data_IF_513303502844
#
_entry.id   IF_513303502844
#
_cell.length_a   1.000
_cell.length_b   1.000
_cell.length_c   1.000
_cell.angle_alpha   90.00
_cell.angle_beta   90.00
_cell.angle_gamma   90.00
#
_symmetry.space_group_name_H-M   'P 1'
#
loop_
_entity.id
_entity.type
_entity.pdbx_description
1 polymer ?
#
# COMPACT_ATOMS: atom_id res chain seq x y z
N UNK A 1 -32.10 -5.74 28.99
CA UNK A 1 -32.48 -6.74 29.05
C UNK A 1 -32.03 -7.37 27.53
N UNK A 2 -31.10 -7.32 26.66
CA UNK A 2 -30.78 -8.16 25.36
C UNK A 2 -30.66 -9.55 26.23
N UNK A 3 -31.43 -9.99 24.83
CA UNK A 3 -31.83 -11.43 24.77
C UNK A 3 -30.69 -12.60 24.57
N UNK A 4 -30.61 -13.54 25.22
CA UNK A 4 -29.32 -14.54 25.47
C UNK A 4 -29.59 -15.73 23.70
N UNK A 5 -30.65 -15.37 22.65
CA UNK A 5 -30.86 -16.24 21.85
C UNK A 5 -30.31 -15.71 20.58
N UNK A 6 -29.89 -14.51 20.93
CA UNK A 6 -29.13 -13.31 19.57
C UNK A 6 -27.59 -13.57 19.40
N UNK A 7 -27.20 -13.77 21.03
CA UNK A 7 -25.72 -14.28 20.91
C UNK A 7 -25.44 -15.75 20.42
N UNK A 8 -26.18 -16.48 20.83
CA UNK A 8 -26.33 -18.07 20.62
C UNK A 8 -26.31 -18.23 18.64
N UNK A 9 -27.10 -17.16 17.84
CA UNK A 9 -27.07 -17.30 16.37
C UNK A 9 -26.04 -16.56 16.05
N UNK A 10 -25.45 -15.44 16.66
CA UNK A 10 -23.97 -14.93 16.09
C UNK A 10 -23.13 -16.12 16.31
N UNK A 11 -23.10 -16.32 17.47
CA UNK A 11 -21.62 -17.73 17.74
C UNK A 11 -21.74 -18.83 16.81
N UNK A 12 -22.94 -19.06 16.57
CA UNK A 12 -23.10 -20.33 15.21
C UNK A 12 -22.65 -20.39 14.39
N UNK A 13 -23.13 -18.98 13.47
CA UNK A 13 -22.52 -18.00 12.27
C UNK A 13 -21.05 -17.04 12.17
N UNK A 14 -20.67 -17.31 13.26
CA UNK A 14 -19.47 -16.73 13.25
C UNK A 14 -18.48 -18.50 13.21
N UNK A 15 -18.95 -19.44 13.91
CA UNK A 15 -18.38 -20.50 14.11
C UNK A 15 -18.52 -21.58 12.46
N UNK A 16 -19.63 -20.81 11.43
CA UNK A 16 -19.75 -21.73 10.74
C UNK A 16 -19.18 -20.50 9.48
N UNK A 17 -18.81 -19.93 9.83
CA UNK A 17 -17.95 -18.57 9.12
C UNK A 17 -16.41 -19.28 8.77
N UNK A 18 -15.62 -19.38 10.34
CA UNK A 18 -14.55 -20.15 10.51
C UNK A 18 -14.06 -21.86 10.29
N UNK A 19 -15.34 -22.25 10.36
CA UNK A 19 -15.12 -23.68 9.83
C UNK A 19 -15.22 -23.85 8.19
N UNK A 20 -15.97 -22.54 7.60
CA UNK A 20 -16.16 -22.98 5.92
C UNK A 20 -14.86 -22.55 5.36
N UNK A 21 -14.41 -21.45 5.89
CA UNK A 21 -13.30 -20.67 5.50
C UNK A 21 -11.77 -21.43 5.97
N UNK A 22 -11.87 -22.57 7.22
CA UNK A 22 -10.72 -23.23 7.36
C UNK A 22 -11.02 -24.52 6.15
N UNK A 23 -11.76 -25.08 6.21
CA UNK A 23 -12.07 -25.92 5.17
C UNK A 23 -11.56 -25.71 3.19
N UNK A 24 -12.01 -24.64 3.07
CA UNK A 24 -11.74 -23.98 1.78
C UNK A 24 -10.04 -24.31 1.95
N UNK A 25 -9.57 -23.40 2.69
CA UNK A 25 -8.13 -23.35 2.79
C UNK A 25 -7.39 -24.05 3.10
N UNK A 26 -7.54 -25.22 3.87
CA UNK A 26 -6.36 -26.22 3.63
C UNK A 26 -6.87 -27.31 2.63
N UNK A 27 -7.80 -27.42 1.67
CA UNK A 27 -8.29 -27.98 0.54
C UNK A 27 -7.52 -27.84 -0.47
N UNK A 28 -6.67 -26.46 -0.57
CA UNK A 28 -6.14 -25.93 -1.66
C UNK A 28 -6.75 -25.09 -2.55
N UNK A 29 -8.03 -24.52 -2.13
CA UNK A 29 -8.97 -23.76 -2.49
C UNK A 29 -8.73 -22.58 -1.81
N UNK A 30 -8.01 -21.84 -1.41
CA UNK A 30 -7.58 -20.18 -1.08
C UNK A 30 -8.26 -19.39 -1.67
N UNK A 31 -8.19 -19.04 -2.77
CA UNK A 31 -8.63 -18.47 -3.59
C UNK A 31 -10.48 -18.17 -3.32
N UNK A 32 -10.84 -19.75 -3.17
CA UNK A 32 -11.99 -19.38 -3.08
C UNK A 32 -12.38 -18.98 -1.46
N UNK A 33 -11.77 -19.84 -0.65
CA UNK A 33 -12.17 -18.97 0.95
C UNK A 33 -11.93 -17.34 0.97
N UNK A 34 -11.25 -17.19 -0.36
CA UNK A 34 -10.86 -15.59 -0.05
C UNK A 34 -12.53 -14.77 -0.76
N UNK A 35 -12.37 -15.31 -1.52
CA UNK A 35 -13.80 -15.20 -2.62
C UNK A 35 -15.68 -15.24 -1.71
N UNK A 36 -15.56 -15.92 -1.32
CA UNK A 36 -16.65 -16.27 -0.18
C UNK A 36 -16.42 -15.77 1.22
N UNK A 37 -15.40 -15.68 1.45
CA UNK A 37 -15.02 -14.06 2.72
C UNK A 37 -15.32 -12.82 2.06
N UNK A 38 -15.06 -12.13 1.06
CA UNK A 38 -15.06 -11.24 0.46
C UNK A 38 -16.45 -10.70 -0.04
N UNK A 39 -17.16 -11.89 -0.45
CA UNK A 39 -18.86 -11.60 -0.92
C UNK A 39 -19.66 -11.56 0.85
N UNK A 40 -19.33 -12.29 1.74
CA UNK A 40 -19.77 -12.43 2.87
C UNK A 40 -21.21 -13.57 2.64
N UNK A 41 -20.47 -14.84 2.37
CA UNK A 41 -21.45 -15.83 2.32
C UNK A 41 -21.13 -16.92 2.90
N UNK A 42 -19.48 -17.20 3.57
CA UNK A 42 -19.33 -18.25 4.47
C UNK A 42 -19.75 -18.67 5.36
N UNK A 43 -21.07 -18.13 5.58
CA UNK A 43 -21.94 -18.76 6.67
C UNK A 43 -22.53 -20.21 6.15
N UNK A 44 -22.73 -19.94 4.99
CA UNK A 44 -23.75 -20.75 3.89
C UNK A 44 -22.60 -22.02 3.57
N UNK A 45 -22.80 -23.35 3.91
CA UNK A 45 -22.11 -24.28 2.82
C UNK A 45 -22.33 -24.35 1.80
N UNK A 46 -23.94 -24.42 1.54
CA UNK A 46 -23.82 -24.34 -0.47
C UNK A 46 -23.62 -23.34 -0.93
N UNK A 47 -23.42 -21.99 -0.85
CA UNK A 47 -22.87 -20.87 -1.17
C UNK A 47 -21.75 -20.99 -1.30
N UNK A 48 -21.09 -21.36 -0.69
CA UNK A 48 -19.19 -22.01 0.22
C UNK A 48 -18.83 -22.81 -1.38
N UNK A 49 -20.08 -23.83 -1.41
CA UNK A 49 -19.27 -25.18 -2.15
C UNK A 49 -19.55 -24.38 -3.73
N UNK A 50 -20.30 -23.36 -4.44
CA UNK A 50 -21.23 -22.81 -5.21
C UNK A 50 -19.54 -22.22 -5.73
N UNK A 51 -19.20 -21.06 -4.84
CA UNK A 51 -17.91 -20.24 -4.71
C UNK A 51 -16.34 -20.85 -5.47
N UNK A 52 -16.83 -21.72 -4.87
CA UNK A 52 -15.36 -22.82 -4.83
C UNK A 52 -15.42 -23.81 -6.11
N UNK A 53 -16.26 -24.20 -6.69
CA UNK A 53 -17.10 -24.76 -7.96
C UNK A 53 -16.87 -23.93 -9.31
N UNK A 54 -17.32 -22.47 -9.11
CA UNK A 54 -16.78 -21.29 -9.61
C UNK A 54 -15.80 -21.01 -10.11
N UNK A 55 -14.28 -21.00 -8.84
CA UNK A 55 -13.28 -20.56 -8.64
C UNK A 55 -13.00 -21.73 -9.60
N UNK A 56 -13.12 -23.01 -9.21
CA UNK A 56 -11.95 -24.41 -9.71
C UNK A 56 -12.34 -23.78 -10.87
N UNK A 57 -13.86 -24.09 -11.97
CA UNK A 57 -14.36 -23.66 -13.28
C UNK A 57 -13.37 -22.40 -14.04
N UNK A 58 -13.21 -21.71 -13.92
CA UNK A 58 -12.89 -20.52 -13.77
C UNK A 58 -10.80 -20.63 -14.05
N UNK A 59 -10.14 -21.13 -13.16
CA UNK A 59 -9.12 -21.83 -12.95
C UNK A 59 -8.85 -22.88 -14.17
N UNK A 60 -9.63 -24.09 -14.38
CA UNK A 60 -9.32 -24.89 -15.33
C UNK A 60 -9.11 -24.19 -17.14
N UNK A 61 -10.59 -23.35 -17.17
CA UNK A 61 -10.39 -22.64 -18.39
C UNK A 61 -10.01 -21.28 -18.74
N UNK A 62 -8.75 -21.18 -17.68
CA UNK A 62 -8.17 -20.00 -17.85
C UNK A 62 -6.63 -21.08 -18.83
N UNK A 63 -6.18 -19.96 -19.72
CA UNK A 63 -5.09 -20.11 -20.31
C UNK A 63 -3.71 -19.57 -19.40
N UNK A 64 -3.86 -18.74 -18.35
CA UNK A 64 -2.48 -18.79 -17.78
C UNK A 64 -3.06 -18.43 -16.25
N UNK A 65 -2.06 -18.84 -15.45
CA UNK A 65 -2.31 -18.06 -13.82
C UNK A 65 -1.92 -17.37 -13.41
N UNK A 66 -2.09 -16.36 -13.24
CA UNK A 66 -1.48 -15.28 -12.15
C UNK A 66 -1.43 -15.09 -10.67
N UNK A 67 -0.76 -15.49 -10.47
CA UNK A 67 -0.42 -14.87 -8.69
C UNK A 67 -0.17 -13.50 -8.34
N UNK A 68 -1.24 -13.23 -7.77
CA UNK A 68 -0.99 -11.55 -6.62
C UNK A 68 -0.99 -11.43 -5.34
N UNK A 69 0.19 -11.42 -4.45
CA UNK A 69 0.53 -11.30 -3.14
C UNK A 69 0.42 -10.18 -2.60
N UNK A 70 -0.12 -10.14 -1.45
CA UNK A 70 0.15 -8.42 -0.54
C UNK A 70 0.11 -8.89 0.95
N UNK A 71 0.49 -8.28 1.45
CA UNK A 71 1.32 -8.13 3.13
C UNK A 71 -0.18 -7.88 3.81
N UNK A 72 -1.24 -7.52 3.49
CA UNK A 72 -2.71 -7.17 3.61
C UNK A 72 -3.37 -8.09 3.80
N UNK A 73 -4.31 -8.19 5.08
CA UNK A 73 -5.38 -9.13 5.12
C UNK A 73 -6.75 -8.38 4.27
N UNK A 74 -7.81 -9.93 4.19
CA UNK A 74 -8.73 -9.41 3.18
C UNK A 74 -9.65 -8.75 4.40
N UNK A 75 -10.50 -8.06 3.46
CA UNK A 75 -11.17 -7.24 3.98
C UNK A 75 -10.89 -6.10 4.84
N UNK A 76 -9.54 -5.76 4.68
CA UNK A 76 -9.14 -4.84 5.25
C UNK A 76 -9.11 -3.27 4.46
N UNK A 77 -10.19 -3.47 3.29
CA UNK A 77 -10.92 -2.21 2.69
C UNK A 77 -11.51 -0.98 3.20
N UNK A 78 -11.63 -1.64 4.71
CA UNK A 78 -12.68 -0.69 5.25
C UNK A 78 -12.07 0.49 5.72
N UNK A 79 -10.49 -0.38 6.30
CA UNK A 79 -9.54 0.69 6.78
C UNK A 79 -8.42 0.86 5.93
N UNK A 80 -7.53 0.46 4.99
CA UNK A 80 -6.50 0.73 3.88
C UNK A 80 -7.82 0.18 2.75
N UNK A 81 -7.49 1.41 1.87
CA UNK A 81 -7.91 1.48 0.50
C UNK A 81 -7.33 0.36 -0.59
N UNK A 82 -7.52 -1.12 0.07
CA UNK A 82 -6.62 -2.26 -1.23
C UNK A 82 -7.57 -2.54 -1.37
N UNK A 83 -7.08 -3.51 -3.13
CA UNK A 83 -7.64 -3.35 -4.05
C UNK A 83 -7.71 -5.27 -5.29
N UNK A 84 -7.23 -5.49 -3.88
CA UNK A 84 -6.81 -7.13 -4.29
C UNK A 84 -8.03 -7.98 -4.93
N UNK A 85 -8.94 -7.74 -4.15
CA UNK A 85 -10.32 -8.24 -4.82
C UNK A 85 -11.29 -7.64 -5.96
N UNK A 86 -11.02 -6.30 -6.27
CA UNK A 86 -11.44 -5.53 -7.75
C UNK A 86 -10.38 -5.85 -8.37
N UNK A 87 -8.95 -5.88 -8.60
CA UNK A 87 -8.07 -6.36 -9.15
C UNK A 87 -8.38 -7.81 -9.87
N UNK A 88 -8.58 -8.81 -8.71
CA UNK A 88 -8.59 -10.15 -9.71
C UNK A 88 -9.97 -9.85 -10.74
N UNK A 89 -10.82 -9.73 -10.02
CA UNK A 89 -12.41 -9.59 -11.16
C UNK A 89 -12.10 -8.32 -12.65
N UNK A 90 -11.06 -7.27 -11.93
CA UNK A 90 -11.03 -6.26 -13.54
C UNK A 90 -10.52 -7.55 -14.37
N UNK A 91 -9.05 -7.99 -14.10
CA UNK A 91 -8.32 -8.69 -14.82
C UNK A 91 -9.33 -9.66 -15.48
N UNK A 92 -9.60 -10.86 -14.92
CA UNK A 92 -10.17 -11.76 -15.13
C UNK A 92 -11.52 -11.55 -16.01
N UNK A 93 -12.25 -10.51 -15.86
CA UNK A 93 -13.53 -9.98 -16.75
C UNK A 93 -12.76 -9.38 -17.87
N UNK A 94 -11.74 -8.23 -18.04
CA UNK A 94 -10.72 -8.08 -19.04
C UNK A 94 -10.22 -8.64 -19.76
N UNK A 95 -9.91 -9.78 -19.79
CA UNK A 95 -9.21 -10.77 -20.40
C UNK A 95 -9.72 -11.95 -20.16
N UNK A 96 -11.92 -11.61 -20.52
CA UNK A 96 -12.49 -12.72 -20.90
C UNK A 96 -11.82 -14.07 -20.39
N UNK A 97 -11.60 -14.07 -19.34
CA UNK A 97 -11.28 -15.42 -18.49
C UNK A 97 -10.02 -16.03 -18.73
N UNK A 98 -9.11 -15.50 -19.94
CA UNK A 98 -8.00 -16.27 -20.07
C UNK A 98 -6.58 -16.09 -19.12
N UNK A 99 -7.09 -15.19 -18.34
CA UNK A 99 -6.26 -15.47 -16.74
C UNK A 99 -7.12 -15.44 -15.79
N UNK A 100 -6.79 -16.39 -14.95
CA UNK A 100 -7.22 -16.79 -13.54
C UNK A 100 -6.32 -15.51 -12.67
N UNK A 101 -6.82 -15.39 -11.80
CA UNK A 101 -6.44 -14.52 -10.74
C UNK A 101 -6.10 -15.46 -9.17
N UNK A 102 -4.73 -15.92 -8.93
CA UNK A 102 -4.73 -16.60 -7.79
C UNK A 102 -4.60 -15.89 -6.56
N UNK A 103 -5.35 -15.35 -5.47
CA UNK A 103 -4.77 -14.26 -4.58
C UNK A 103 -3.85 -15.06 -3.58
N UNK A 104 -3.00 -14.42 -2.99
CA UNK A 104 -1.98 -14.90 -1.58
C UNK A 104 -1.95 -13.43 -1.10
N UNK A 105 -2.98 -13.10 0.14
CA UNK A 105 -3.03 -12.06 0.83
C UNK A 105 -2.06 -11.98 2.27
N UNK A 106 -2.32 -11.60 2.99
CA UNK A 106 -2.07 -11.90 4.51
C UNK A 106 -0.88 -12.36 4.59
N UNK A 107 0.51 -11.60 4.19
CA UNK A 107 1.83 -11.78 3.82
C UNK A 107 1.93 -13.36 3.82
N UNK A 108 1.59 -14.27 3.29
CA UNK A 108 1.96 -15.85 3.11
C UNK A 108 2.93 -15.98 2.14
N UNK A 109 3.33 -15.26 1.61
CA UNK A 109 4.67 -15.07 0.78
C UNK A 109 5.30 -13.89 0.72
N UNK A 110 5.45 -13.38 2.30
CA UNK A 110 6.22 -12.38 2.83
C UNK A 110 5.71 -10.82 2.73
N UNK A 111 6.27 -9.95 2.96
CA UNK A 111 5.86 -8.53 3.00
C UNK A 111 7.22 -7.28 2.30
N UNK A 112 6.76 -6.41 2.28
CA UNK A 112 7.89 -5.50 1.82
C UNK A 112 9.06 -5.67 0.58
N UNK A 113 10.19 -5.64 0.65
CA UNK A 113 11.31 -5.88 -0.07
C UNK A 113 11.26 -7.64 -0.56
N UNK A 114 10.72 -8.62 0.25
CA UNK A 114 10.56 -9.47 -0.40
C UNK A 114 9.47 -10.37 -0.92
N UNK A 115 8.28 -9.90 -1.24
CA UNK A 115 7.43 -9.57 -1.76
C UNK A 115 8.01 -9.16 -3.54
N UNK A 116 8.87 -8.30 -3.60
CA UNK A 116 9.28 -7.71 -4.63
C UNK A 116 10.42 -8.01 -5.26
N UNK A 117 10.96 -8.99 -4.47
CA UNK A 117 12.29 -10.02 -4.78
C UNK A 117 11.15 -11.49 -5.25
N UNK A 118 10.37 -11.51 -4.91
CA UNK A 118 9.65 -12.78 -5.56
C UNK A 118 9.32 -12.33 -6.97
N UNK A 119 8.29 -11.32 -7.18
CA UNK A 119 7.88 -11.05 -8.60
C UNK A 119 8.91 -10.81 -9.53
N UNK A 120 10.16 -10.36 -9.07
CA UNK A 120 11.49 -10.34 -9.63
C UNK A 120 12.23 -11.10 -10.44
N UNK A 121 12.21 -12.36 -9.42
CA UNK A 121 12.59 -13.59 -9.81
C UNK A 121 11.80 -14.62 -10.63
N UNK A 122 10.15 -14.03 -10.48
CA UNK A 122 9.23 -14.90 -11.21
C UNK A 122 8.74 -15.76 -10.51
N UNK A 123 9.04 -15.81 -9.24
CA UNK A 123 7.95 -17.09 -8.31
C UNK A 123 6.88 -16.63 -8.43
N UNK A 124 6.41 -15.19 -7.98
CA UNK A 124 4.97 -14.95 -8.10
C UNK A 124 4.77 -13.62 -9.60
N UNK A 125 3.64 -13.53 -10.54
CA UNK A 125 3.76 -12.78 -11.08
C UNK A 125 3.14 -11.52 -10.89
N UNK A 126 2.79 -10.96 -9.76
CA UNK A 126 2.55 -9.97 -9.18
C UNK A 126 2.55 -9.74 -7.60
N UNK A 127 2.95 -9.06 -6.91
CA UNK A 127 2.62 -8.23 -5.62
C UNK A 127 2.47 -6.99 -5.51
N UNK A 128 1.58 -6.65 -4.56
CA UNK A 128 1.14 -5.08 -4.02
C UNK A 128 2.63 -4.98 -2.89
N UNK A 129 3.06 -3.77 -3.04
CA UNK A 129 3.98 -3.38 -1.80
C UNK A 129 4.25 -1.75 -2.26
N UNK A 130 4.90 -1.30 -1.18
CA UNK A 130 4.77 0.37 -0.88
C UNK A 130 6.14 0.75 -2.04
N UNK A 131 6.08 2.10 -2.12
CA UNK A 131 7.19 2.35 -3.19
C UNK A 131 8.26 2.37 -2.47
N UNK A 132 8.25 3.26 -1.02
CA UNK A 132 9.81 3.01 -0.15
C UNK A 132 10.19 1.74 0.16
N UNK A 133 9.46 0.61 0.07
CA UNK A 133 9.70 -1.19 0.03
C UNK A 133 10.27 -1.00 -1.33
N UNK A 134 9.81 -0.57 -2.82
CA UNK A 134 10.10 -0.81 -4.19
C UNK A 134 11.69 -0.58 -4.41
N UNK A 135 11.96 1.06 -3.64
CA UNK A 135 12.86 1.82 -3.95
C UNK A 135 14.71 0.84 -3.97
N UNK A 136 14.77 0.10 -3.02
CA UNK A 136 15.98 -0.55 -3.19
C UNK A 136 16.06 -1.38 -5.14
N UNK A 137 14.63 -1.93 -5.40
CA UNK A 137 14.75 -2.76 -6.68
C UNK A 137 14.34 -2.07 -8.09
N UNK A 138 13.37 -0.66 -8.01
CA UNK A 138 13.63 0.03 -8.64
C UNK A 138 13.81 1.42 -8.07
N UNK A 139 15.15 2.08 -8.26
CA UNK A 139 15.38 3.30 -7.79
C UNK A 139 14.38 4.40 -8.30
N UNK A 140 14.03 4.70 -9.59
CA UNK A 140 13.49 5.73 -10.07
C UNK A 140 12.03 6.18 -9.06
N UNK A 141 11.87 4.96 -8.55
CA UNK A 141 10.29 5.13 -8.02
C UNK A 141 10.61 6.03 -6.36
N UNK A 142 11.87 6.06 -5.92
CA UNK A 142 11.92 6.82 -4.68
C UNK A 142 11.93 7.94 -4.85
N UNK A 143 12.03 8.68 -6.11
CA UNK A 143 11.53 10.45 -6.49
C UNK A 143 9.99 10.57 -5.73
N UNK A 144 9.25 9.72 -5.65
CA UNK A 144 8.03 9.92 -5.05
C UNK A 144 7.79 10.08 -3.23
N UNK A 145 9.12 9.44 -2.74
CA UNK A 145 9.88 9.87 -1.50
C UNK A 145 10.50 11.27 -1.50
N UNK A 146 10.77 12.15 -2.11
CA UNK A 146 10.74 13.21 -1.95
C UNK A 146 10.58 14.24 -1.26
N UNK A 147 10.85 14.85 -0.09
CA UNK A 147 9.70 15.49 0.97
C UNK A 147 8.68 16.66 0.56
N UNK A 148 7.79 16.94 1.01
CA UNK A 148 6.51 17.65 0.14
C UNK A 148 6.53 17.63 -1.07
N UNK A 149 7.03 16.81 -1.78
CA UNK A 149 7.02 16.73 -3.47
C UNK A 149 5.50 16.24 -4.02
N UNK A 150 5.36 15.57 -3.35
CA UNK A 150 3.60 14.53 -3.62
C UNK A 150 3.00 14.31 -1.98
N UNK A 151 3.30 15.63 -1.23
CA UNK A 151 2.70 15.23 -0.12
C UNK A 151 1.39 15.04 0.03
N UNK A 152 0.55 15.44 -0.99
CA UNK A 152 -0.85 15.22 -0.85
C UNK A 152 -1.31 14.33 -2.38
N UNK A 153 -2.66 13.82 -1.96
CA UNK A 153 -2.79 12.48 -2.69
C UNK A 153 -2.74 12.57 -3.80
N UNK A 154 -3.74 14.25 -4.18
CA UNK A 154 -4.26 14.75 -5.56
C UNK A 154 -2.69 14.98 -6.69
N UNK A 155 -1.97 15.51 -6.17
CA UNK A 155 -0.48 15.69 -6.54
C UNK A 155 0.19 14.34 -7.18
N UNK A 156 0.14 13.57 -6.01
CA UNK A 156 0.85 11.99 -6.56
C UNK A 156 -0.02 11.61 -7.52
N UNK A 157 -1.65 11.45 -7.91
CA UNK A 157 -2.35 10.94 -8.79
C UNK A 157 -2.31 11.39 -10.03
N UNK A 158 -1.96 12.99 -9.97
CA UNK A 158 -1.37 13.77 -10.97
C UNK A 158 -0.35 13.31 -11.47
N UNK A 159 0.93 13.33 -10.88
CA UNK A 159 2.08 12.74 -11.20
C UNK A 159 1.86 11.14 -11.46
N UNK A 160 1.61 10.69 -11.36
CA UNK A 160 1.12 8.71 -11.87
C UNK A 160 0.43 8.46 -12.71
N UNK A 161 -0.25 9.47 -13.20
CA UNK A 161 -0.97 9.19 -13.64
C UNK A 161 -0.81 10.41 -15.41
N UNK A 162 0.51 11.12 -15.38
CA UNK A 162 0.90 11.70 -16.34
C UNK A 162 1.73 10.88 -17.35
N UNK A 163 1.44 11.57 -18.83
CA UNK A 163 2.19 11.01 -19.49
C UNK A 163 3.94 11.29 -19.74
N UNK A 164 4.29 12.34 -18.77
CA UNK A 164 5.57 12.64 -18.22
C UNK A 164 6.47 11.11 -17.35
N UNK A 165 5.13 10.43 -16.28
CA UNK A 165 5.67 9.66 -15.39
C UNK A 165 5.86 8.53 -16.12
N UNK A 166 4.73 8.11 -17.53
CA UNK A 166 4.48 7.39 -18.18
C UNK A 166 5.95 7.10 -18.92
N UNK A 167 6.48 7.78 -19.58
CA UNK A 167 7.27 8.17 -20.50
C UNK A 167 8.94 8.10 -19.81
N UNK A 168 9.05 8.46 -18.79
CA UNK A 168 10.48 9.09 -18.13
C UNK A 168 10.53 7.63 -16.63
N UNK A 169 9.74 7.42 -16.13
CA UNK A 169 9.86 6.61 -14.68
C UNK A 169 9.15 4.94 -15.07
N UNK A 170 8.57 4.68 -15.81
CA UNK A 170 7.95 3.65 -16.11
C UNK A 170 8.61 2.74 -16.80
N UNK A 171 9.78 3.33 -17.67
CA UNK A 171 10.64 2.35 -18.58
C UNK A 171 11.58 1.98 -18.01
N UNK A 172 12.36 3.24 -17.00
CA UNK A 172 13.46 2.73 -15.76
C UNK A 172 12.88 1.66 -14.86
N UNK A 173 11.23 1.28 -14.52
CA UNK A 173 11.01 0.35 -13.46
C UNK A 173 11.09 -0.67 -14.38
N UNK A 174 10.60 -1.26 -15.39
CA UNK A 174 10.85 -2.58 -16.62
C UNK A 174 12.11 -2.33 -16.97
N UNK A 175 13.11 -1.80 -16.78
CA UNK A 175 14.56 -2.12 -16.74
C UNK A 175 14.96 -2.74 -15.73
N UNK A 176 14.37 -2.48 -14.61
CA UNK A 176 14.29 -3.61 -13.60
C UNK A 176 13.80 -4.65 -13.32
N UNK A 177 12.96 -5.14 -14.64
CA UNK A 177 12.18 -6.60 -14.12
C UNK A 177 10.92 -6.65 -14.19
N UNK A 178 10.27 -5.12 -13.80
CA UNK A 178 8.78 -4.99 -13.36
C UNK A 178 8.29 -4.07 -14.49
N UNK A 179 6.63 -4.70 -14.69
CA UNK A 179 5.80 -4.14 -15.18
C UNK A 179 4.92 -3.49 -14.39
N UNK A 180 4.63 -1.85 -13.71
CA UNK A 180 3.78 -1.22 -13.32
C UNK A 180 2.29 -1.52 -13.80
N UNK A 181 1.88 -1.75 -13.16
CA UNK A 181 0.01 -1.78 -13.20
C UNK A 181 -0.20 -0.95 -12.88
N UNK A 182 -0.48 -0.27 -11.76
CA UNK A 182 -1.07 0.66 -11.13
C UNK A 182 -0.72 1.23 -9.84
N UNK A 183 -0.94 2.18 -9.75
CA UNK A 183 -0.45 3.14 -8.08
C UNK A 183 -1.53 2.95 -7.32
N UNK A 184 -1.18 2.68 -6.42
CA UNK A 184 -2.70 2.90 -5.24
C UNK A 184 -2.36 4.13 -4.02
N UNK A 185 -3.59 4.88 -4.17
CA UNK A 185 -3.23 5.86 -3.15
C UNK A 185 -3.89 5.60 -1.96
N UNK A 186 -3.32 5.94 -0.85
CA UNK A 186 -3.66 5.65 0.35
C UNK A 186 -3.94 6.86 1.11
N UNK A 187 -3.08 7.08 1.70
CA UNK A 187 -2.74 8.55 2.14
C UNK A 187 -1.42 9.37 2.58
N UNK A 188 -1.13 10.24 2.74
CA UNK A 188 0.44 10.86 3.63
C UNK A 188 0.74 10.10 4.87
N UNK A 189 1.91 10.16 4.54
CA UNK A 189 2.89 9.13 5.56
C UNK A 189 2.52 10.79 6.74
N UNK A 190 2.32 9.57 8.01
CA UNK A 190 2.32 10.95 9.40
C UNK A 190 3.91 10.05 10.34
N UNK A 191 4.12 10.92 11.45
CA UNK A 191 5.11 11.16 12.51
C UNK A 191 4.01 9.84 13.87
N UNK A 192 4.12 8.69 14.30
CA UNK A 192 3.66 7.79 14.70
C UNK A 192 4.90 7.65 15.77
N UNK A 193 4.39 7.74 17.38
CA UNK A 193 5.06 8.01 18.55
C UNK A 193 4.70 6.19 19.08
N UNK A 194 5.79 5.62 19.85
CA UNK A 194 5.30 4.72 20.46
C UNK A 194 5.03 5.12 21.51
N UNK A 195 4.04 4.08 22.59
CA UNK A 195 3.66 4.43 24.09
C UNK A 195 4.87 4.23 24.50
N UNK A 196 4.66 5.65 25.93
CA UNK A 196 6.12 5.68 26.60
C UNK A 196 6.71 7.08 26.13
N UNK A 197 6.39 8.05 24.78
CA UNK A 197 6.52 9.04 24.30
C UNK A 197 5.50 10.21 25.57
N UNK A 198 6.79 11.06 25.81
CA UNK A 198 6.24 12.07 26.83
C UNK A 198 5.58 13.11 26.22
N UNK A 199 6.16 12.98 24.93
CA UNK A 199 5.10 14.53 24.08
C UNK A 199 4.71 13.72 22.59
N UNK A 200 3.85 14.77 21.93
CA UNK A 200 3.97 14.65 20.33
C UNK A 200 5.38 15.49 19.50
N UNK A 201 5.53 14.60 18.78
CA UNK A 201 6.12 15.39 17.47
C UNK A 201 5.63 16.12 16.56
N UNK A 202 5.98 18.08 17.01
CA UNK A 202 5.05 18.67 16.16
C UNK A 202 5.92 19.71 15.30
N UNK A 203 7.28 19.85 15.95
CA UNK A 203 8.45 20.51 14.79
C UNK A 203 9.23 19.66 15.06
N UNK A 204 10.75 19.92 13.60
CA UNK A 204 11.44 19.02 13.25
C UNK A 204 12.45 18.70 14.45
N UNK A 205 12.88 19.38 15.35
CA UNK A 205 13.38 19.33 16.49
C UNK A 205 13.06 18.76 17.72
N UNK A 206 11.93 17.64 17.85
CA UNK A 206 11.62 17.50 19.26
C UNK A 206 11.80 15.69 18.31
N UNK A 207 12.21 15.40 17.00
CA UNK A 207 12.64 14.20 16.70
C UNK A 207 14.53 14.01 17.16
N UNK A 208 14.90 14.76 17.62
CA UNK A 208 16.43 14.76 18.36
C UNK A 208 16.45 13.96 18.74
N UNK A 209 17.39 12.99 18.37
CA UNK A 209 18.31 11.79 18.76
C UNK A 209 17.11 10.68 18.74
N UNK A 210 15.36 10.33 18.03
CA UNK A 210 14.37 9.89 18.48
C UNK A 210 15.08 8.31 17.20
N UNK A 211 14.93 7.07 17.87
CA UNK A 211 15.52 5.95 17.12
C UNK A 211 14.34 5.83 16.17
N UNK A 212 14.02 6.14 14.74
CA UNK A 212 13.01 6.10 13.41
C UNK A 212 13.35 5.17 12.75
N UNK A 213 12.15 4.04 13.06
CA UNK A 213 12.03 3.12 11.51
C UNK A 213 11.90 3.72 10.56
N UNK A 214 12.89 3.26 9.54
CA UNK A 214 12.26 3.76 8.05
C UNK A 214 12.15 2.50 7.20
N UNK A 215 11.30 2.50 5.95
CA UNK A 215 11.89 1.53 4.89
C UNK A 215 12.91 1.62 3.92
N UNK A 216 13.21 0.65 3.24
CA UNK A 216 14.28 0.63 2.38
C UNK A 216 14.60 1.40 2.04
N UNK A 217 14.11 2.37 1.22
CA UNK A 217 14.00 4.40 0.82
C UNK A 217 15.52 4.83 1.18
N UNK A 218 16.47 5.34 0.53
CA UNK A 218 17.17 5.82 1.09
C UNK A 218 16.83 7.28 1.06
N UNK A 219 16.02 7.82 0.07
CA UNK A 219 15.83 9.45 0.72
C UNK A 219 14.50 9.55 1.97
N UNK A 220 13.84 8.19 2.04
CA UNK A 220 13.50 8.44 3.45
C UNK A 220 14.44 8.33 4.72
N UNK A 221 15.37 7.71 4.56
CA UNK A 221 16.94 7.81 5.37
C UNK A 221 17.23 8.91 5.43
N UNK A 222 17.60 9.77 4.46
CA UNK A 222 18.36 11.16 4.16
C UNK A 222 17.32 12.35 5.43
N UNK A 223 16.27 11.90 4.67
CA UNK A 223 14.54 12.92 4.93
C UNK A 223 14.77 12.84 6.19
N UNK A 224 14.64 11.52 6.97
CA UNK A 224 14.78 11.60 9.04
C UNK A 224 16.12 12.25 9.40
N UNK A 225 17.55 11.77 8.66
CA UNK A 225 18.07 12.75 9.72
C UNK A 225 18.68 13.71 9.18
N UNK A 226 18.20 14.45 8.34
CA UNK A 226 18.02 15.66 8.09
C UNK A 226 17.23 16.57 9.39
N UNK A 227 16.10 16.27 9.37
CA UNK A 227 15.62 16.63 10.18
C UNK A 227 15.35 15.69 11.90
N UNK A 228 16.84 15.68 12.32
CA UNK A 228 17.32 15.71 13.05
C UNK A 228 17.09 14.16 14.33
N UNK A 229 16.07 12.86 13.59
CA UNK A 229 15.98 11.98 14.05
C UNK A 229 17.54 10.37 13.68
N UNK A 230 17.55 9.65 14.28
CA UNK A 230 18.17 8.55 14.23
C UNK A 230 17.62 7.29 13.15
N UNK A 231 17.41 7.51 11.65
CA UNK A 231 16.70 6.35 10.89
C UNK A 231 17.65 5.10 10.92
N UNK A 232 16.50 4.09 11.48
CA UNK A 232 16.99 2.57 11.08
C UNK A 232 16.37 1.69 10.62
N UNK A 233 17.43 1.54 9.20
CA UNK A 233 16.12 0.35 8.34
C UNK A 233 15.45 -0.98 9.00
N UNK A 234 14.57 -1.07 8.97
CA UNK A 234 13.52 -2.40 9.45
C UNK A 234 12.71 -2.80 8.35
N UNK A 235 12.77 -4.25 7.86
CA UNK A 235 11.69 -4.41 7.17
C UNK A 235 10.13 -4.39 8.02
N UNK A 236 9.32 -4.41 7.03
CA UNK A 236 7.94 -4.15 6.96
C UNK A 236 7.26 -5.20 7.97
N UNK A 237 7.49 -6.52 7.60
CA UNK A 237 7.09 -7.85 8.31
C UNK A 237 7.71 -7.66 10.31
N UNK A 238 8.83 -6.97 10.18
CA UNK A 238 9.07 -6.76 11.54
C UNK A 238 9.31 -5.69 12.14
N UNK A 239 8.59 -4.86 11.44
CA UNK A 239 8.36 -3.42 12.31
C UNK A 239 6.99 -3.65 13.46
N UNK A 240 6.29 -4.53 13.79
CA UNK A 240 5.47 -4.13 15.05
C UNK A 240 6.01 -4.48 15.97
N UNK A 241 7.07 -6.12 16.32
CA UNK A 241 7.97 -5.93 16.81
C UNK A 241 9.09 -5.59 17.63
N UNK A 242 9.97 -4.78 16.35
CA UNK A 242 10.60 -3.33 16.48
C UNK A 242 10.22 -2.67 17.05
N UNK A 243 9.13 -2.36 16.84
CA UNK A 243 8.35 -1.21 17.99
C UNK A 243 8.04 -1.46 18.96
N UNK A 244 7.21 -2.63 19.05
CA UNK A 244 7.17 -3.32 20.51
C UNK A 244 8.35 -2.87 21.26
N UNK A 245 9.37 -3.96 21.44
CA UNK A 245 10.67 -3.80 21.69
C UNK A 245 11.46 -2.53 22.19
N UNK A 246 10.91 -1.72 21.72
CA UNK A 246 11.53 -0.67 21.34
C UNK A 246 13.07 -0.34 20.78
N UNK A 247 12.86 -1.25 19.88
CA UNK A 247 14.49 -1.20 18.85
C UNK A 247 14.02 -0.05 18.19
N UNK A 248 13.14 0.71 17.74
CA UNK A 248 12.96 1.87 17.20
C UNK A 248 11.67 2.17 17.97
N UNK A 249 11.58 4.12 18.72
CA UNK A 249 10.49 4.91 18.90
C UNK A 249 9.51 5.45 18.18
N UNK A 250 9.56 5.40 16.88
CA UNK A 250 9.01 6.33 16.00
C UNK A 250 8.59 5.31 14.75
N UNK A 251 7.89 5.84 14.01
CA UNK A 251 7.75 5.41 11.98
C UNK A 251 6.94 6.30 11.50
N UNK A 252 6.82 6.09 10.54
CA UNK A 252 5.78 7.29 9.77
C UNK A 252 5.15 6.61 9.01
N UNK A 253 4.38 5.42 8.57
CA UNK A 253 3.72 4.49 7.96
C UNK A 253 1.77 5.66 7.68
N UNK A 254 1.11 5.79 6.79
CA UNK A 254 -0.33 6.38 6.78
C UNK A 254 -0.85 5.44 7.82
N UNK A 255 -1.75 6.46 8.28
CA UNK A 255 -3.05 5.93 9.38
C UNK A 255 -3.52 4.55 9.19
N UNK A 256 -4.11 4.28 8.21
CA UNK A 256 -5.06 2.91 7.98
C UNK A 256 -4.04 1.80 7.70
N UNK A 257 -2.41 2.30 7.14
CA UNK A 257 -1.31 1.03 7.34
C UNK A 257 -1.13 0.72 9.02
N UNK A 258 -0.85 1.31 9.73
CA UNK A 258 -1.02 1.60 11.13
C UNK A 258 -1.91 0.94 11.94
N UNK A 259 -3.16 0.94 11.51
CA UNK A 259 -4.35 0.73 11.62
C UNK A 259 -4.29 -1.12 11.58
N UNK A 260 -4.15 -1.26 10.57
CA UNK A 260 -3.92 -3.01 9.90
C UNK A 260 -3.26 -3.43 10.51
N UNK A 261 -1.92 -3.28 10.24
CA UNK A 261 -0.86 -3.80 10.81
C UNK A 261 -1.16 -3.55 12.23
N UNK A 262 -2.16 -3.32 13.42
CA UNK A 262 -2.40 -3.52 14.75
C UNK A 262 -1.19 -2.88 15.74
N UNK A 263 -0.78 -1.62 15.37
CA UNK A 263 -0.32 -0.55 15.84
C UNK A 263 -1.07 -0.15 16.93
N UNK A 264 -2.40 0.07 16.59
CA UNK A 264 -3.28 0.45 17.56
C UNK A 264 -2.76 0.43 19.42
N UNK A 265 -2.58 -0.67 20.04
CA UNK A 265 -2.22 -1.24 21.06
C UNK A 265 -0.20 -0.66 21.72
N UNK A 266 0.38 -0.40 20.37
CA UNK A 266 1.59 0.02 20.31
C UNK A 266 2.01 1.62 20.06
N UNK A 267 0.99 2.34 19.92
CA UNK A 267 1.90 3.83 20.03
C UNK A 267 0.56 4.51 20.45
N UNK A 268 0.69 6.14 20.80
CA UNK A 268 0.41 6.75 21.95
C UNK A 268 -0.01 8.21 20.73
N UNK A 269 0.85 8.81 20.22
CA UNK A 269 0.49 9.87 19.52
C UNK A 269 0.81 9.87 17.96
N UNK A 270 0.32 10.34 16.97
CA UNK A 270 0.19 10.35 15.35
C UNK A 270 -0.19 11.59 14.98
N UNK A 271 0.85 11.98 14.57
CA UNK A 271 0.98 14.18 13.98
C UNK A 271 1.20 13.99 12.22
N UNK A 272 0.07 14.49 11.68
CA UNK A 272 0.25 14.83 10.38
C UNK A 272 1.12 15.48 9.92
N UNK A 273 2.66 15.19 9.81
CA UNK A 273 3.48 15.92 9.23
C UNK A 273 3.23 15.67 7.41
N UNK A 274 2.38 15.01 6.54
CA UNK A 274 2.51 14.92 5.11
C UNK A 274 3.64 14.74 4.46
N UNK A 275 4.87 14.35 5.06
CA UNK A 275 6.02 14.57 4.63
C UNK A 275 5.97 14.05 2.84
N UNK A 276 5.28 12.24 2.76
CA UNK A 276 5.88 12.75 1.48
C UNK A 276 4.30 11.04 1.44
N UNK A 277 3.55 10.69 0.24
CA UNK A 277 3.05 9.87 0.05
C UNK A 277 3.26 8.38 0.77
N UNK A 278 2.15 7.55 1.18
CA UNK A 278 1.89 6.07 1.60
C UNK A 278 1.66 5.45 1.01
N UNK A 279 2.39 5.67 -0.90
CA UNK A 279 2.06 4.86 -1.94
C UNK A 279 1.79 3.95 -1.81
N UNK A 280 1.69 2.73 -2.27
CA UNK A 280 1.78 1.72 -3.27
C UNK A 280 1.73 1.21 -4.55
N UNK A 281 1.97 0.25 -4.83
CA UNK A 281 2.35 -0.56 -6.19
C UNK A 281 1.99 -1.70 -6.42
N UNK A 282 1.29 -2.15 -7.57
CA UNK A 282 0.95 -3.11 -8.02
C UNK A 282 2.19 -3.39 -9.37
N UNK A 283 2.95 -4.69 -8.70
CA UNK A 283 4.06 -4.58 -10.04
C UNK A 283 3.58 -5.89 -10.72
N UNK A 284 3.97 -6.12 -11.53
CA UNK A 284 3.81 -7.90 -12.37
C UNK A 284 5.80 -7.60 -12.90
N UNK A 285 5.99 -9.49 -13.02
CA UNK A 285 7.22 -9.58 -13.56
C UNK A 285 7.20 -9.18 -15.07
N UNK A 286 7.82 -8.32 -15.34
CA UNK A 286 7.85 -7.89 -16.65
C UNK A 286 8.38 -9.15 -17.69
N UNK A 287 9.17 -10.10 -17.62
CA UNK A 287 9.18 -11.49 -18.54
C UNK A 287 7.71 -12.41 -18.40
N UNK A 288 7.29 -12.39 -17.72
CA UNK A 288 5.64 -12.62 -17.90
C UNK A 288 4.76 -11.99 -18.62
N UNK A 289 4.67 -11.02 -17.87
CA UNK A 289 4.18 -9.84 -18.68
C UNK A 289 3.95 -9.89 -20.20
N UNK A 290 5.40 -9.62 -20.77
CA UNK A 290 5.86 -9.87 -22.31
C UNK A 290 5.66 -11.02 -23.26
N UNK A 291 5.41 -12.17 -22.22
CA UNK A 291 4.90 -13.40 -22.96
C UNK A 291 3.41 -13.46 -23.08
N UNK A 292 2.99 -12.69 -22.63
CA UNK A 292 1.28 -12.67 -22.92
C UNK A 292 1.14 -12.22 -24.11
N UNK A 293 0.20 -12.30 -25.42
CA UNK A 293 -0.68 -11.73 -26.28
C UNK A 293 -0.70 -10.57 -25.84
N UNK A 294 -0.67 -9.97 -26.85
CA UNK A 294 -0.88 -8.49 -27.02
C UNK A 294 -2.27 -7.66 -26.35
N UNK A 295 -3.46 -8.44 -26.95
CA UNK A 295 -5.12 -8.10 -26.71
C UNK A 295 -4.69 -8.75 -25.01
N UNK A 296 -4.22 -9.31 -24.85
CA UNK A 296 -4.16 -10.03 -23.02
C UNK A 296 -3.13 -9.19 -22.33
N UNK A 297 -2.03 -8.57 -22.56
CA UNK A 297 -1.69 -7.24 -21.93
C UNK A 297 -1.98 -5.98 -22.25
N UNK A 298 -2.82 -5.75 -22.94
CA UNK A 298 -3.62 -4.61 -22.76
C UNK A 298 -4.78 -4.87 -21.87
N UNK A 299 -5.51 -5.91 -21.89
CA UNK A 299 -6.58 -6.45 -21.66
C UNK A 299 -6.35 -6.28 -19.52
N UNK A 300 -5.07 -6.43 -19.70
CA UNK A 300 -4.01 -6.01 -17.78
C UNK A 300 -4.26 -5.18 -17.17
N UNK A 301 -3.17 -4.38 -18.44
CA UNK A 301 -3.32 -2.48 -18.25
C UNK A 301 -4.70 -1.98 -18.39
N UNK A 302 -5.85 -2.01 -18.77
CA UNK A 302 -7.12 -1.81 -18.54
C UNK A 302 -7.82 -2.12 -17.89
N UNK A 303 -7.75 -3.42 -17.03
CA UNK A 303 -8.19 -4.44 -15.84
C UNK A 303 -7.76 -3.17 -14.58
N UNK A 304 -6.31 -2.82 -14.42
CA UNK A 304 -5.27 -1.89 -13.83
C UNK A 304 -5.84 -0.64 -13.64
N UNK A 305 -6.26 -0.11 -14.84
CA UNK A 305 -6.63 1.05 -14.49
C UNK A 305 -7.88 1.46 -13.82
N UNK A 306 -8.99 0.92 -14.44
CA UNK A 306 -10.06 0.69 -13.56
C UNK A 306 -9.96 0.21 -11.96
N UNK A 307 -8.90 -0.69 -11.60
CA UNK A 307 -9.01 -0.66 -10.24
C UNK A 307 -8.12 0.63 -9.94
N UNK A 308 -7.30 1.10 -10.49
CA UNK A 308 -6.69 2.00 -9.92
C UNK A 308 -7.85 3.48 -9.39
N UNK A 309 -9.08 3.72 -10.44
CA UNK A 309 -10.16 4.34 -9.81
C UNK A 309 -10.61 4.50 -8.97
N UNK A 310 -11.39 3.02 -8.97
CA UNK A 310 -12.00 2.16 -8.16
C UNK A 310 -11.33 2.74 -6.40
N UNK A 311 -10.09 2.40 -5.98
CA UNK A 311 -9.32 2.86 -5.66
C UNK A 311 -9.52 4.27 -4.69
N UNK A 312 -9.28 5.34 -5.63
CA UNK A 312 -9.92 7.06 -5.37
C UNK A 312 -11.23 7.48 -4.54
N UNK A 313 -12.01 6.27 -4.64
CA UNK A 313 -13.34 5.77 -4.04
C UNK A 313 -13.41 5.64 -2.75
N UNK A 314 -12.24 4.75 -2.72
CA UNK A 314 -12.15 3.96 -0.98
C UNK A 314 -11.30 4.79 -0.06
N UNK A 315 -10.41 5.84 -0.33
CA UNK A 315 -9.61 6.65 0.09
C UNK A 315 -10.12 7.00 1.61
N UNK A 316 -11.50 8.45 1.40
CA UNK A 316 -11.88 8.72 2.66
C UNK A 316 -12.23 7.99 3.39
N UNK A 317 -12.87 7.24 3.00
CA UNK A 317 -13.65 6.07 4.38
C UNK A 317 -12.62 5.60 4.84
N UNK A 318 -11.79 4.89 4.09
CA UNK A 318 -10.74 4.32 5.20
C UNK A 318 -9.73 4.52 5.96
N UNK A 319 -9.67 5.71 5.78
CA UNK A 319 -8.76 6.91 6.48
C UNK A 319 -9.52 7.15 7.47
N UNK A 320 -11.12 7.69 7.62
CA UNK A 320 -11.77 8.27 8.73
C UNK A 320 -12.28 6.75 9.70
N UNK A 321 -12.67 5.59 8.92
CA UNK A 321 -12.95 4.64 9.96
C UNK A 321 -11.21 4.28 10.88
N UNK A 322 -10.22 4.11 9.96
CA UNK A 322 -8.88 3.85 10.87
C UNK A 322 -8.72 5.01 11.86
N UNK A 323 -8.77 6.05 12.19
CA UNK A 323 -9.13 7.20 12.34
C UNK A 323 -9.71 6.72 13.85
N UNK A 324 -11.11 6.67 13.40
CA UNK A 324 -12.01 6.24 14.64
C UNK A 324 -11.42 5.37 15.62
N UNK A 325 -10.97 4.45 14.66
CA UNK A 325 -11.13 2.71 15.45
C UNK A 325 -9.63 3.18 16.52
N UNK A 326 -8.52 4.20 16.17
CA UNK A 326 -7.36 4.76 16.54
C UNK A 326 -7.20 5.21 17.97
N UNK A 327 -8.77 6.37 18.06
CA UNK A 327 -9.08 7.38 18.73
C UNK A 327 -10.18 6.26 20.29
N UNK A 328 -10.61 5.27 19.44
CA UNK A 328 -11.12 4.27 20.75
C UNK A 328 -9.92 3.25 21.51
N UNK A 329 -8.70 3.39 20.56
CA UNK A 329 -7.76 2.93 21.29
C UNK A 329 -7.03 3.81 22.47
N UNK A 330 -7.43 4.96 22.34
CA UNK A 330 -6.86 6.34 23.06
C UNK A 330 -5.49 6.81 22.28
N UNK A 331 -4.97 6.56 20.78
CA UNK A 331 -4.34 7.16 20.51
C UNK A 331 -4.46 8.67 20.21
N UNK A 332 -3.56 9.84 19.96
CA UNK A 332 -3.75 10.89 20.10
C UNK A 332 -3.65 11.42 18.82
N UNK A 333 -4.23 12.06 17.98
CA UNK A 333 -3.78 12.93 16.54
C UNK A 333 -3.74 14.36 17.07
N UNK A 334 -2.85 14.63 16.16
CA UNK A 334 -2.33 16.13 15.74
C UNK A 334 -2.22 16.63 14.86
N UNK A 335 -2.31 17.81 14.27
CA UNK A 335 -2.16 18.53 13.40
C UNK A 335 -1.25 19.44 13.12
N UNK A 336 -0.78 20.26 12.28
CA UNK A 336 -0.06 21.07 12.63
C UNK A 336 -0.09 22.17 11.88
N UNK A 337 0.49 23.14 12.47
CA UNK A 337 -0.23 24.64 12.62
C UNK A 337 0.64 24.60 11.03
N UNK A 338 0.40 26.18 10.26
CA UNK A 338 1.22 26.50 9.09
C UNK A 338 2.81 26.67 9.54
N UNK A 339 2.65 27.73 10.36
CA UNK A 339 4.06 27.96 10.87
C UNK A 339 5.06 26.61 11.14
N UNK A 340 4.22 25.27 11.67
CA UNK A 340 5.05 24.21 12.13
C UNK A 340 5.43 23.65 11.25
N UNK A 341 4.50 23.41 10.01
CA UNK A 341 4.41 22.37 8.71
C UNK A 341 5.08 23.09 7.96
N UNK A 342 5.38 24.55 8.25
CA UNK A 342 6.65 25.36 6.94
C UNK A 342 8.14 24.86 8.00
N UNK A 343 8.15 24.61 8.91
CA UNK A 343 9.33 24.22 9.68
C UNK A 343 9.88 23.03 9.24
N UNK A 344 8.78 22.07 8.71
CA UNK A 344 10.01 21.28 8.25
C UNK A 344 9.39 20.39 6.95
N UNK A 345 8.98 21.67 6.21
CA UNK A 345 9.33 21.96 4.41
C UNK A 345 10.97 22.78 4.46
N UNK A 346 11.58 23.29 5.49
CA UNK A 346 12.65 24.36 5.36
C UNK A 346 13.50 23.21 5.47
N UNK A 347 13.33 22.54 6.65
CA UNK A 347 14.22 21.44 7.68
C UNK A 347 14.30 20.21 6.38
N UNK A 348 13.92 20.31 5.61
CA UNK A 348 13.74 18.39 5.01
C UNK A 348 13.56 18.48 3.44
N UNK A 349 12.16 19.86 2.75
CA UNK A 349 11.24 19.61 1.53
C UNK A 349 12.54 19.54 0.18
N UNK A 350 11.79 19.20 -0.54
CA UNK A 350 12.21 18.92 -1.94
C UNK A 350 13.31 19.90 -2.50
N UNK A 351 12.73 21.45 -2.03
CA UNK A 351 13.46 22.50 -2.77
C UNK A 351 14.71 22.77 -2.26
N UNK A 352 15.65 22.34 -1.24
CA UNK A 352 17.13 21.70 -1.19
C UNK A 352 18.01 21.65 -1.83
N UNK A 353 19.17 21.99 -2.10
CA UNK A 353 20.11 21.64 -2.42
C UNK A 353 20.49 19.80 -2.52
N UNK A 354 20.24 19.23 -1.64
CA UNK A 354 20.95 18.41 -1.05
C UNK A 354 20.38 17.13 -1.54
N UNK A 355 19.15 17.33 -2.12
CA UNK A 355 17.85 16.73 -2.63
C UNK A 355 18.81 16.62 -4.38
N UNK A 356 19.34 17.47 -4.74
CA UNK A 356 19.94 17.59 -6.49
C UNK A 356 20.48 16.37 -7.36
N UNK A 357 21.29 15.84 -6.07
CA UNK A 357 22.21 14.63 -6.59
C UNK A 357 21.14 13.58 -7.21
N UNK A 358 19.86 13.18 -6.12
CA UNK A 358 18.85 12.42 -6.35
C UNK A 358 18.07 12.82 -7.53
N UNK A 359 17.75 14.08 -7.49
CA UNK A 359 17.02 14.58 -8.66
C UNK A 359 16.92 14.22 -10.15
N UNK A 360 18.43 14.45 -9.83
CA UNK A 360 19.50 13.96 -11.36
C UNK A 360 19.41 13.16 -11.66
N UNK A 361 20.38 12.11 -10.82
CA UNK A 361 20.22 10.47 -11.00
C UNK A 361 19.17 9.71 -11.24
N UNK A 362 18.14 9.71 -10.63
CA UNK A 362 17.14 8.98 -10.66
C UNK A 362 16.14 9.69 -11.97
N UNK A 363 15.37 10.74 -11.98
CA UNK A 363 14.97 11.16 -12.98
C UNK A 363 15.91 11.61 -14.29
N UNK A 364 17.12 11.32 -13.92
CA UNK A 364 18.23 11.21 -15.51
C UNK A 364 18.60 12.72 -15.94
N UNK A 365 17.46 13.89 -15.42
CA UNK A 365 18.08 14.96 -15.93
C UNK A 365 17.60 16.18 -14.78
N UNK A 366 17.39 17.43 -14.43
CA UNK A 366 17.24 18.53 -13.88
C UNK A 366 16.08 18.98 -14.97
N UNK A 367 15.98 18.76 -16.06
CA UNK A 367 14.72 19.13 -17.07
C UNK A 367 13.45 18.05 -17.09
N UNK A 368 14.13 16.64 -16.64
CA UNK A 368 13.06 15.91 -16.72
C UNK A 368 12.09 15.98 -15.27
N UNK A 369 13.25 16.02 -14.01
CA UNK A 369 12.29 16.36 -12.91
C UNK A 369 11.52 17.77 -12.88
N UNK A 370 11.77 18.75 -13.43
CA UNK A 370 11.22 19.69 -13.59
C UNK A 370 9.72 19.74 -14.33
N UNK A 371 9.89 19.06 -15.68
CA UNK A 371 8.17 18.18 -16.03
C UNK A 371 7.65 17.42 -14.62
N UNK A 372 8.28 16.85 -13.95
CA UNK A 372 7.83 15.67 -13.21
C UNK A 372 7.31 16.71 -12.38
N UNK A 373 7.69 17.57 -12.05
CA UNK A 373 7.54 18.80 -10.61
C UNK A 373 5.83 19.21 -11.51
N UNK A 374 6.04 19.84 -12.31
CA UNK A 374 4.64 20.17 -13.30
C UNK A 374 3.91 19.36 -13.53
N UNK A 375 4.23 18.08 -13.77
CA UNK A 375 2.98 16.90 -13.43
C UNK A 375 2.18 16.87 -12.89
N UNK A 376 2.97 16.93 -11.13
CA UNK A 376 2.38 17.09 -10.35
C UNK A 376 1.54 17.80 -9.62
N UNK A 377 1.92 18.87 -9.93
CA UNK A 377 1.16 20.31 -10.14
C UNK A 377 -0.16 20.34 -10.93
N UNK A 378 -0.71 19.52 -11.87
CA UNK A 378 -1.19 20.00 -13.49
C UNK A 378 -2.49 18.47 -12.83
N UNK A 379 -4.09 19.39 -12.87
CA UNK A 379 -4.42 18.74 -12.67
C UNK A 379 -4.77 17.51 -14.03
N UNK A 380 -4.95 15.90 -13.58
CA UNK A 380 -5.11 15.32 -14.21
C UNK A 380 -6.81 14.96 -14.49
N UNK A 381 -6.66 13.48 -15.14
CA UNK A 381 -8.34 13.20 -15.69
C UNK A 381 -8.85 12.63 -13.88
N UNK A 382 -8.34 12.18 -12.82
CA UNK A 382 -8.50 11.68 -11.67
C UNK A 382 -8.59 12.62 -10.68
N UNK A 383 -9.36 12.52 -9.16
CA UNK A 383 -10.09 13.37 -8.38
C UNK A 383 -9.87 13.05 -7.20
N UNK A 384 -9.00 12.67 -6.41
CA UNK A 384 -9.40 12.11 -4.87
C UNK A 384 -9.05 13.37 -3.75
N UNK A 385 -9.66 13.28 -2.79
CA UNK A 385 -9.92 14.03 -1.14
C UNK A 385 -8.91 13.74 -0.75
N UNK A 386 -8.02 15.05 -0.96
CA UNK A 386 -6.70 15.16 0.26
C UNK A 386 -7.16 14.75 1.77
N UNK A 387 -6.67 14.61 2.84
CA UNK A 387 -6.73 14.97 4.78
C UNK A 387 -6.56 15.59 4.97
#
# INVERSE_FOLDING_TARGET
MNTPIQSRQTDDRQSAERRNFLKLSTTGAFTAAVVAAGSGVLWSDEAVAQTAQEEQQRQSAAEHVMTIATAYVLGASRSYPIMQLDLKENIQNATRGKIYVKLSPAGQLGAGGALVQKVQGGTIQAAQHSLSNFAPFAPVVDLINLPYFCGSNQRFVNLVGSDVWKSEVNPKVEEKGFKPLFYVVIDPRVVAMRKGAEKAVLVPDDLQGVKFRVPGSQMLQQYYKMVGANPTPVAWGETPSAIKQGVADALDPAVGALYVFGFGDILSHITFTRAVPDSQVYSCNLEWFNSMSPDVQEAIMFASEMTAHQNLAKVPSARNYAMAEFERLGVEFHRLSDDQLNAWKDAGGYQKSEWDSFKTELAGSMDVFSKLEEAAGTQGKYFVHDA
#
